data_IF_429928791925
#
_entry.id   IF_429928791925
#
_cell.length_a   1.000
_cell.length_b   1.000
_cell.length_c   1.000
_cell.angle_alpha   90.00
_cell.angle_beta   90.00
_cell.angle_gamma   90.00
#
_symmetry.space_group_name_H-M   'P 1'
#
loop_
_entity.id
_entity.type
_entity.pdbx_description
1 polymer ?
#
# COMPACT_ATOMS: atom_id res chain seq x y z
N UNK A 1 18.59 -11.31 5.09
CA UNK A 1 18.13 -10.64 3.44
C UNK A 1 16.71 -9.91 4.35
N UNK A 2 16.83 -9.02 4.16
CA UNK A 2 15.27 -8.01 4.46
C UNK A 2 13.99 -9.19 3.88
N UNK A 3 13.21 -9.51 4.47
CA UNK A 3 12.25 -9.55 3.98
C UNK A 3 11.25 -9.00 3.08
N UNK A 4 10.52 -8.95 2.26
CA UNK A 4 9.89 -8.08 1.13
C UNK A 4 8.69 -7.55 1.58
N UNK A 5 8.35 -8.49 2.80
CA UNK A 5 6.96 -8.38 3.54
C UNK A 5 7.13 -7.30 4.64
N UNK A 6 7.89 -7.39 5.09
CA UNK A 6 8.87 -6.57 6.22
C UNK A 6 9.16 -4.98 5.73
N UNK A 7 10.01 -5.36 4.61
CA UNK A 7 10.01 -3.48 3.70
C UNK A 7 8.48 -2.97 3.39
N UNK A 8 7.82 -3.77 3.08
CA UNK A 8 6.28 -3.29 2.72
C UNK A 8 5.52 -2.41 4.05
N UNK A 9 6.13 -3.56 5.08
CA UNK A 9 5.20 -3.16 6.61
C UNK A 9 5.65 -2.00 6.85
N UNK A 10 6.64 -1.79 6.64
CA UNK A 10 7.63 -0.48 7.23
C UNK A 10 7.75 0.64 6.43
N UNK A 11 7.01 0.75 5.37
CA UNK A 11 6.87 1.43 4.71
C UNK A 11 5.05 2.32 4.83
N UNK A 12 4.47 1.02 4.96
CA UNK A 12 3.28 1.49 5.29
C UNK A 12 2.98 2.44 6.79
N UNK A 13 4.21 1.53 8.01
CA UNK A 13 3.71 2.28 9.07
C UNK A 13 4.60 3.50 9.02
N UNK A 14 5.48 4.02 8.37
CA UNK A 14 6.01 5.60 7.65
C UNK A 14 5.14 6.41 7.61
N UNK A 15 3.95 6.06 6.58
CA UNK A 15 3.13 6.43 5.59
C UNK A 15 1.86 6.43 5.95
N UNK A 16 1.40 5.43 6.53
CA UNK A 16 -0.11 4.73 6.57
C UNK A 16 -0.92 4.79 5.35
N UNK A 17 -0.16 4.80 4.11
CA UNK A 17 -0.92 4.38 2.94
C UNK A 17 0.33 4.60 1.51
N UNK A 18 0.06 3.58 0.91
CA UNK A 18 1.13 3.90 -0.48
C UNK A 18 0.20 4.15 -1.65
N UNK A 19 0.66 4.78 -2.64
CA UNK A 19 0.83 4.95 -3.89
C UNK A 19 1.35 3.87 -4.90
N UNK A 20 0.86 3.39 -5.94
CA UNK A 20 1.65 2.64 -6.69
C UNK A 20 3.01 3.21 -7.31
N UNK A 21 2.58 4.35 -7.39
CA UNK A 21 4.20 5.50 -7.80
C UNK A 21 5.47 5.00 -7.07
N UNK A 22 4.92 5.31 -4.92
CA UNK A 22 5.63 5.23 -3.80
C UNK A 22 6.34 3.44 -4.10
N UNK A 23 5.58 2.66 -4.40
CA UNK A 23 5.46 1.11 -4.65
C UNK A 23 6.51 1.03 -5.98
N UNK A 24 6.65 1.72 -6.92
CA UNK A 24 7.86 1.63 -7.64
C UNK A 24 9.00 2.42 -7.44
N UNK A 25 8.76 3.96 -6.98
CA UNK A 25 9.93 4.25 -6.80
C UNK A 25 10.83 3.97 -5.38
N UNK A 26 9.85 2.99 -4.32
CA UNK A 26 11.21 2.31 -3.30
C UNK A 26 11.33 1.64 -3.82
N UNK A 27 10.86 0.41 -5.17
CA UNK A 27 11.19 -0.51 -5.07
C UNK A 27 10.62 -1.45 -4.60
N UNK A 28 9.72 -1.35 -4.44
CA UNK A 28 9.14 -2.26 -3.01
C UNK A 28 8.75 -3.80 -4.49
N UNK A 29 7.98 -4.64 -3.70
CA UNK A 29 7.66 -5.54 -4.58
C UNK A 29 6.28 -6.02 -4.96
N UNK A 30 5.54 -5.62 -5.85
CA UNK A 30 4.80 -5.60 -6.45
C UNK A 30 3.84 -6.92 -6.51
N UNK A 31 4.35 -7.88 -6.73
CA UNK A 31 3.69 -9.27 -6.76
C UNK A 31 3.74 -9.77 -5.04
N UNK A 32 4.12 -9.18 -4.26
CA UNK A 32 4.28 -9.52 -2.84
C UNK A 32 3.35 -8.47 -2.21
N UNK A 33 2.89 -7.43 -2.50
CA UNK A 33 1.71 -6.31 -2.06
C UNK A 33 0.42 -7.17 -2.89
N UNK A 34 0.68 -7.25 -3.45
CA UNK A 34 -1.01 -7.96 -4.71
C UNK A 34 -1.18 -9.58 -3.82
N UNK A 35 -0.34 -10.18 -3.19
CA UNK A 35 -0.53 -11.08 -2.35
C UNK A 35 -1.19 -10.56 -1.33
N UNK A 36 -0.75 -9.54 -0.61
CA UNK A 36 -1.00 -9.21 0.88
C UNK A 36 -2.80 -8.89 0.66
N UNK A 37 -2.81 -8.00 -0.48
CA UNK A 37 -4.07 -7.69 -0.93
C UNK A 37 -5.28 -9.07 -0.53
N UNK A 38 -4.95 -10.08 -1.72
CA UNK A 38 -5.72 -11.06 -1.73
C UNK A 38 -5.34 -11.49 -0.12
N UNK A 39 -4.70 -11.98 0.59
CA UNK A 39 -4.83 -12.43 1.92
C UNK A 39 -5.34 -11.44 2.71
N UNK A 40 -6.13 -10.45 2.71
CA UNK A 40 -6.73 -9.38 3.10
C UNK A 40 -6.05 -8.66 4.72
N UNK A 41 -5.15 -8.30 4.05
CA UNK A 41 -4.16 -7.93 5.17
C UNK A 41 -3.40 -6.33 4.93
N UNK A 42 -4.47 -5.79 3.72
CA UNK A 42 -3.99 -4.24 2.76
C UNK A 42 -5.54 -4.43 2.30
N UNK A 43 -5.98 -2.81 2.15
CA UNK A 43 -6.85 -2.63 1.48
C UNK A 43 -6.08 -2.44 0.09
N UNK A 44 -7.10 -2.81 -1.40
CA UNK A 44 -6.65 -1.50 -2.71
C UNK A 44 -8.05 -0.88 -3.01
N UNK A 45 -7.41 0.09 -3.04
CA UNK A 45 -8.79 0.94 -3.57
C UNK A 45 -8.47 0.96 -5.29
N UNK A 46 -9.68 1.55 -5.31
CA UNK A 46 -9.38 1.99 -7.11
C UNK A 46 -8.21 3.62 -7.63
N UNK A 47 -7.40 2.82 -8.33
CA UNK A 47 -6.40 3.55 -8.59
C UNK A 47 -4.98 3.40 -8.28
N UNK A 48 -5.08 2.00 -7.42
CA UNK A 48 -3.42 1.64 -7.10
C UNK A 48 -2.72 2.49 -5.06
N UNK A 49 -3.99 2.64 -4.66
CA UNK A 49 -3.71 3.03 -3.28
C UNK A 49 -3.96 1.71 -2.69
N UNK A 50 -3.22 1.67 -1.66
CA UNK A 50 -2.79 0.59 -0.76
C UNK A 50 -2.87 0.83 0.19
N UNK A 51 -3.38 0.56 1.29
CA UNK A 51 -3.75 1.43 2.74
C UNK A 51 -3.48 -0.60 4.10
N UNK A 52 -3.60 -0.46 5.15
CA UNK A 52 -3.48 -1.05 6.33
C UNK A 52 -5.25 -0.74 6.31
N UNK A 53 -5.68 -2.05 6.69
CA UNK A 53 -7.71 -1.95 6.77
C UNK A 53 -8.00 -1.35 8.02
N UNK A 54 -7.21 -0.88 8.51
CA UNK A 54 -7.47 0.22 9.97
C UNK A 54 -7.19 1.51 10.01
N UNK A 55 -6.30 2.36 8.79
CA UNK A 55 -6.34 3.48 8.17
C UNK A 55 -7.36 3.75 7.45
N UNK A 56 -8.23 4.88 7.96
CA UNK A 56 -9.13 5.52 7.17
C UNK A 56 -8.10 6.65 6.03
N UNK A 57 -8.77 6.25 4.97
CA UNK A 57 -8.52 7.01 3.75
C UNK A 57 -9.98 8.17 3.90
N UNK A 58 -9.81 9.67 3.82
CA UNK A 58 -10.97 10.32 3.40
C UNK A 58 -11.64 9.70 1.98
N UNK A 59 -12.51 9.96 1.85
CA UNK A 59 -13.18 9.83 0.12
C UNK A 59 -13.03 11.20 -0.70
N UNK A 60 -12.36 12.15 0.03
CA UNK A 60 -12.41 13.47 -0.75
C UNK A 60 -10.85 13.43 -0.64
N UNK A 61 -10.22 12.89 -0.21
CA UNK A 61 -8.23 12.37 -0.25
C UNK A 61 -8.37 11.56 -1.27
N UNK A 62 -9.08 10.27 -1.52
CA UNK A 62 -8.70 9.21 -2.61
C UNK A 62 -9.55 10.14 -3.55
N UNK A 63 -10.16 11.13 -4.07
CA UNK A 63 -10.85 11.55 -5.36
C UNK A 63 -9.75 12.47 -5.61
N UNK A 64 -8.67 12.71 -4.83
CA UNK A 64 -7.36 13.57 -5.08
C UNK A 64 -6.38 12.66 -6.57
N UNK A 65 -6.37 11.43 -6.11
CA UNK A 65 -5.47 10.63 -7.00
C UNK A 65 -6.64 10.32 -8.12
N UNK A 66 -7.01 10.63 -8.19
CA UNK A 66 -8.35 10.28 -9.87
C UNK A 66 -7.58 10.89 -11.31
#
# INVERSE_FOLDING_TARGET
>A
MVDKREKLMNSFNQYGFLTFKQVMDENLHYKTLLKMVTEGKIDAEEKGLYRLPDIYLDEWFVLQYR
#
